data_IF_620770014575
#
_entry.id   IF_620770014575
#
_cell.length_a   1.000
_cell.length_b   1.000
_cell.length_c   1.000
_cell.angle_alpha   90.00
_cell.angle_beta   90.00
_cell.angle_gamma   90.00
#
_symmetry.space_group_name_H-M   'P 1'
#
loop_
_entity.id
_entity.type
_entity.pdbx_description
1 polymer ?
#
# COMPACT_ATOMS: atom_id res chain seq x y z
N UNK A 1 14.28 3.24 -2.25
CA UNK A 1 13.43 3.40 -0.82
C UNK A 1 12.95 4.91 -0.92
N UNK A 2 11.41 5.11 -0.90
CA UNK A 2 10.99 6.06 -0.71
C UNK A 2 11.75 6.88 0.61
N UNK A 3 12.55 7.55 0.80
CA UNK A 3 13.03 8.18 1.76
C UNK A 3 11.92 8.74 2.81
N UNK A 4 10.92 9.29 2.34
CA UNK A 4 9.87 9.70 3.29
C UNK A 4 9.16 9.12 3.93
N UNK A 5 8.98 8.11 3.26
CA UNK A 5 7.71 7.44 3.75
C UNK A 5 8.31 6.15 4.54
N UNK A 6 9.90 5.85 4.76
CA UNK A 6 10.88 5.37 5.21
C UNK A 6 11.27 5.74 6.86
N UNK A 7 11.44 7.42 6.53
CA UNK A 7 11.66 8.24 7.75
C UNK A 7 10.51 8.46 8.50
N UNK A 8 9.25 8.51 7.96
CA UNK A 8 8.30 7.94 8.60
C UNK A 8 7.75 6.96 9.54
N UNK A 9 8.09 5.89 8.89
CA UNK A 9 7.62 4.32 9.10
C UNK A 9 9.12 4.17 10.13
N UNK A 10 10.35 4.67 10.11
CA UNK A 10 11.06 4.43 11.07
C UNK A 10 10.69 5.46 12.50
N UNK A 11 10.05 6.86 12.72
CA UNK A 11 9.66 7.22 13.56
C UNK A 11 9.15 6.90 14.33
N UNK A 12 7.87 6.11 13.54
CA UNK A 12 6.66 4.86 14.08
C UNK A 12 7.27 3.65 15.18
N UNK A 13 8.12 3.12 14.26
CA UNK A 13 8.88 1.95 15.21
C UNK A 13 9.57 2.53 16.05
N UNK A 14 9.95 3.85 15.97
CA UNK A 14 10.74 4.11 17.20
C UNK A 14 9.94 4.47 18.46
N UNK A 15 8.39 5.20 17.94
CA UNK A 15 7.89 5.30 19.21
C UNK A 15 7.51 3.87 19.49
N UNK A 16 6.93 3.03 18.96
CA UNK A 16 6.76 1.68 19.12
C UNK A 16 8.07 0.68 19.84
N UNK A 17 8.96 1.62 20.29
CA UNK A 17 10.04 0.77 21.05
C UNK A 17 10.81 -0.45 20.03
N UNK A 18 10.77 -0.48 18.94
CA UNK A 18 11.04 -1.58 17.29
C UNK A 18 12.41 -0.65 17.76
N UNK A 19 13.87 -1.75 17.70
CA UNK A 19 14.89 -2.08 17.53
C UNK A 19 15.52 -2.68 16.57
N UNK A 20 16.38 -2.60 16.29
CA UNK A 20 17.27 -3.59 15.50
C UNK A 20 16.48 -4.29 14.00
N UNK A 21 16.59 -5.57 14.24
CA UNK A 21 15.58 -6.43 13.10
C UNK A 21 14.50 -5.94 13.28
N UNK A 22 13.35 -6.15 14.43
CA UNK A 22 12.11 -5.94 14.54
C UNK A 22 11.76 -4.26 13.67
N UNK A 23 12.85 -3.26 13.74
CA UNK A 23 12.37 -1.87 13.43
C UNK A 23 12.60 -2.18 11.54
N UNK A 24 13.61 -3.18 11.33
CA UNK A 24 13.77 -3.30 9.63
C UNK A 24 12.63 -4.17 9.43
N UNK A 25 12.39 -5.01 9.74
CA UNK A 25 10.75 -5.53 9.67
C UNK A 25 9.82 -5.44 9.47
N UNK A 26 9.36 -4.67 10.19
CA UNK A 26 8.57 -3.34 10.16
C UNK A 26 7.78 -2.33 9.40
N UNK A 27 9.26 -1.47 8.93
CA UNK A 27 9.27 -0.56 7.92
C UNK A 27 9.13 -1.33 6.61
N UNK A 28 10.00 -2.76 6.41
CA UNK A 28 9.95 -3.10 4.77
C UNK A 28 8.35 -4.34 5.16
N UNK A 29 8.13 -4.49 5.91
CA UNK A 29 6.62 -5.05 6.01
C UNK A 29 5.35 -4.26 5.76
N UNK A 30 5.41 -2.97 5.93
CA UNK A 30 4.78 -1.95 5.64
C UNK A 30 4.21 -1.33 4.47
N UNK A 31 5.84 -1.12 4.22
CA UNK A 31 6.24 -0.59 2.80
C UNK A 31 5.47 -1.86 1.74
N UNK A 32 6.15 -2.79 1.66
CA UNK A 32 4.97 -3.97 1.35
C UNK A 32 3.72 -4.18 0.73
N UNK A 33 2.87 -4.11 2.51
CA UNK A 33 1.74 -4.39 2.48
C UNK A 33 0.93 -2.98 1.76
N UNK A 34 1.09 -1.57 1.85
CA UNK A 34 1.23 -0.60 1.19
C UNK A 34 1.02 -0.94 -0.37
N UNK A 35 2.48 -0.85 -0.77
CA UNK A 35 2.30 -1.66 -2.49
C UNK A 35 1.03 -2.82 -2.85
N UNK A 36 0.87 -3.26 -2.26
CA UNK A 36 -0.66 -4.44 -2.46
C UNK A 36 -1.19 -4.02 -2.12
N UNK A 37 -2.03 -3.26 -1.51
CA UNK A 37 -3.02 -2.48 -1.00
C UNK A 37 -3.30 -1.46 -2.44
N UNK A 38 -2.20 -0.64 -2.63
CA UNK A 38 -2.39 0.07 -4.10
C UNK A 38 -2.36 -0.78 -5.50
N UNK A 39 -2.22 -1.92 -5.20
CA UNK A 39 -2.23 -2.89 -6.90
C UNK A 39 -3.70 -3.69 -7.21
N UNK A 40 -4.27 -3.81 -5.94
CA UNK A 40 -5.12 -4.41 -5.64
C UNK A 40 -6.47 -2.67 -5.66
N UNK A 41 -6.53 -1.39 -5.46
CA UNK A 41 -7.26 -0.89 -5.49
C UNK A 41 -7.38 -0.46 -6.94
N UNK A 42 -5.95 -0.09 -7.66
CA UNK A 42 -6.33 -0.13 -9.00
C UNK A 42 -6.90 -1.26 -10.01
N UNK A 43 -7.17 -2.78 -9.54
CA UNK A 43 -7.44 -3.70 -10.08
C UNK A 43 -8.84 -3.24 -10.08
N UNK A 44 -9.46 -3.08 -8.66
CA UNK A 44 -10.92 -2.80 -8.49
C UNK A 44 -11.14 -1.55 -9.42
N UNK A 45 -10.89 -0.19 -9.45
CA UNK A 45 -10.71 0.06 -10.14
C UNK A 45 -11.33 -0.12 -11.20
N UNK A 46 -10.38 -0.67 -12.46
CA UNK A 46 -10.61 -0.64 -13.70
C UNK A 46 -11.86 -1.90 -13.74
N UNK A 47 -11.76 -2.74 -13.10
CA UNK A 47 -13.21 -3.81 -13.00
C UNK A 47 -14.37 -2.84 -13.26
N UNK A 48 -14.57 -2.27 -11.65
CA UNK A 48 -15.83 -1.03 -11.61
C UNK A 48 -15.96 -0.11 -12.84
N UNK A 49 -15.07 0.54 -13.37
CA UNK A 49 -14.72 1.04 -15.28
C UNK A 49 -15.15 0.14 -16.06
N UNK A 50 -14.78 -1.19 -15.72
CA UNK A 50 -15.37 -2.04 -17.22
C UNK A 50 -16.74 -2.57 -17.14
N UNK A 51 -17.18 -3.02 -15.77
CA UNK A 51 -18.47 -3.15 -15.78
C UNK A 51 -19.43 -1.54 -16.00
N UNK A 52 -19.02 -0.53 -15.86
CA UNK A 52 -19.75 0.77 -16.34
C UNK A 52 -19.98 0.67 -17.76
N UNK A 53 -18.50 0.78 -18.69
CA UNK A 53 -18.94 0.81 -19.87
C UNK A 53 -19.26 -0.25 -20.86
N UNK A 54 -19.57 -1.47 -20.00
CA UNK A 54 -20.31 -2.63 -20.34
C UNK A 54 -21.80 -2.43 -20.81
N UNK A 55 -21.91 -2.08 -19.20
CA UNK A 55 -23.95 -1.52 -18.86
C UNK A 55 -23.68 -0.37 -20.34
N UNK A 56 -23.12 0.29 -20.05
CA UNK A 56 -23.57 1.57 -21.15
C UNK A 56 -23.66 1.27 -23.04
N UNK A 57 -23.19 0.21 -23.20
CA UNK A 57 -23.09 -0.36 -24.32
C UNK A 57 -24.01 -1.21 -25.22
N UNK A 58 -24.68 -1.81 -24.20
CA UNK A 58 -25.64 -3.07 -24.29
C UNK A 58 -26.96 -2.30 -24.26
N UNK A 59 -27.53 -1.04 -24.40
CA UNK A 59 -28.63 -0.28 -24.49
C UNK A 59 -28.67 0.82 -25.55
#
# INVERSE_FOLDING_TARGET
>A
MPKALHDKLAREAKKKGLTGKRKAAYIYGTMSKIESRKKAKKKHSKKVVKKKVHKKRGK
#
